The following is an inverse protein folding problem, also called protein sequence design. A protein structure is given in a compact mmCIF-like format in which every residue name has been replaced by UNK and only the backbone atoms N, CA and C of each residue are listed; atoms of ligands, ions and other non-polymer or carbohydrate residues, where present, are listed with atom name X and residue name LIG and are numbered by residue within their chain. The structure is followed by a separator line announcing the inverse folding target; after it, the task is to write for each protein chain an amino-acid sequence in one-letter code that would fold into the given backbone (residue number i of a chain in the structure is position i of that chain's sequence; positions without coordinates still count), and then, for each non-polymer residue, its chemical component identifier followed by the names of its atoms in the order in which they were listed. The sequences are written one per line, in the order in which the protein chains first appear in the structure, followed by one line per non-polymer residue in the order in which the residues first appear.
data_IF_989438400877
#
_entry.id   IF_989438400877
#
_cell.length_a   1.000
_cell.length_b   1.000
_cell.length_c   1.000
_cell.angle_alpha   90.00
_cell.angle_beta   90.00
_cell.angle_gamma   90.00
#
_symmetry.space_group_name_H-M   'P 1'
#
loop_
_entity.id
_entity.type
_entity.pdbx_description
1 polymer ?
#
# COMPACT_ATOMS: atom_id res chain seq x y z
N UNK A 1 40.75 -40.31 -28.17
CA UNK A 1 39.60 -39.76 -27.23
C UNK A 1 39.78 -38.95 -26.38
N UNK A 2 39.28 -37.66 -26.74
CA UNK A 2 39.58 -36.29 -25.82
C UNK A 2 37.82 -36.21 -25.78
N UNK A 3 37.26 -36.08 -24.68
CA UNK A 3 36.38 -35.58 -24.55
C UNK A 3 36.29 -34.56 -23.75
N UNK A 4 35.39 -33.47 -25.16
CA UNK A 4 35.20 -31.75 -24.80
C UNK A 4 33.80 -32.34 -23.42
N UNK A 5 34.36 -31.57 -22.29
CA UNK A 5 32.75 -30.82 -21.25
C UNK A 5 32.54 -29.93 -21.92
N UNK A 6 31.04 -29.49 -22.46
CA UNK A 6 30.79 -28.69 -22.94
C UNK A 6 29.81 -28.05 -21.17
N UNK A 7 30.60 -26.98 -20.85
CA UNK A 7 29.78 -26.00 -19.84
C UNK A 7 28.72 -25.00 -20.47
N UNK A 8 27.28 -25.44 -20.13
CA UNK A 8 26.59 -24.89 -20.50
C UNK A 8 26.03 -23.81 -19.15
N UNK A 9 27.11 -22.92 -19.71
CA UNK A 9 26.29 -21.40 -19.02
C UNK A 9 24.65 -21.16 -19.33
N UNK A 10 24.37 -21.14 -18.62
CA UNK A 10 22.27 -20.87 -18.30
C UNK A 10 22.97 -19.29 -17.81
N UNK A 11 22.67 -18.40 -18.92
CA UNK A 11 22.93 -17.45 -18.27
C UNK A 11 20.79 -17.31 -17.81
N UNK A 12 20.63 -17.02 -16.69
CA UNK A 12 19.38 -16.80 -15.83
C UNK A 12 19.22 -15.50 -15.63
N UNK A 13 17.89 -14.86 -16.67
CA UNK A 13 17.58 -13.65 -17.24
C UNK A 13 16.71 -13.29 -16.12
N UNK A 14 16.91 -12.80 -14.78
CA UNK A 14 16.24 -12.25 -14.21
C UNK A 14 15.33 -10.83 -14.45
N UNK A 15 14.33 -11.35 -14.64
CA UNK A 15 13.16 -10.15 -15.21
C UNK A 15 13.43 -9.33 -13.88
N UNK A 16 13.74 -8.05 -13.94
CA UNK A 16 13.20 -7.43 -12.53
C UNK A 16 11.83 -6.77 -12.98
N UNK A 17 10.91 -7.24 -12.11
CA UNK A 17 9.70 -6.44 -12.00
C UNK A 17 9.81 -5.47 -11.34
N UNK A 18 9.53 -4.26 -12.71
CA UNK A 18 9.45 -2.58 -12.56
C UNK A 18 8.41 -2.75 -11.70
N UNK A 19 8.12 -2.13 -10.64
CA UNK A 19 6.89 -1.36 -9.52
C UNK A 19 7.65 -0.55 -8.81
N UNK A 20 6.44 0.51 -8.69
CA UNK A 20 6.67 1.88 -8.14
C UNK A 20 6.85 1.21 -6.68
N UNK A 21 7.67 2.62 -5.83
CA UNK A 21 7.81 1.87 -4.51
C UNK A 21 7.08 2.78 -3.34
N UNK A 22 5.86 2.25 -2.85
CA UNK A 22 5.54 2.71 -1.85
C UNK A 22 4.54 1.90 -1.16
N UNK A 23 4.22 2.15 -0.34
CA UNK A 23 3.51 3.59 0.04
C UNK A 23 4.41 4.72 0.30
N UNK A 24 4.85 5.99 -0.33
CA UNK A 24 5.59 7.14 0.01
C UNK A 24 5.02 7.63 1.57
N UNK A 25 6.01 7.20 2.61
CA UNK A 25 4.84 7.54 3.99
C UNK A 25 6.24 8.05 5.22
N UNK A 26 7.20 8.65 4.26
CA UNK A 26 8.19 9.18 4.75
C UNK A 26 9.25 8.94 5.98
N UNK A 27 8.55 7.37 6.31
CA UNK A 27 9.21 7.12 7.54
C UNK A 27 10.25 6.68 7.59
N UNK A 28 11.10 6.40 8.54
CA UNK A 28 12.52 6.22 9.05
C UNK A 28 12.70 4.83 8.30
N UNK A 29 13.54 5.16 6.52
CA UNK A 29 13.68 3.18 5.91
C UNK A 29 12.96 3.45 5.44
N UNK A 30 11.66 4.02 5.18
CA UNK A 30 11.07 3.66 4.63
C UNK A 30 10.44 4.59 3.01
N UNK A 31 9.74 4.54 2.01
CA UNK A 31 9.87 5.07 0.92
C UNK A 31 9.85 6.94 0.86
N UNK A 32 10.15 7.23 0.44
CA UNK A 32 10.09 9.27 0.38
C UNK A 32 11.22 9.76 1.34
N UNK A 33 12.10 8.96 2.80
CA UNK A 33 12.21 9.61 3.92
C UNK A 33 13.64 10.05 3.38
N UNK A 34 14.11 9.57 2.25
CA UNK A 34 15.62 9.66 2.06
C UNK A 34 15.84 9.70 0.22
N UNK A 35 14.88 10.06 -0.28
CA UNK A 35 14.84 10.30 -2.02
C UNK A 35 14.80 11.72 -2.25
N UNK A 36 15.40 12.11 -3.33
CA UNK A 36 15.51 13.47 -4.24
C UNK A 36 14.02 14.08 -4.41
N UNK A 37 13.94 14.99 -2.98
CA UNK A 37 12.92 15.82 -3.28
C UNK A 37 13.08 17.14 -4.19
N UNK A 38 13.09 17.48 -5.45
CA UNK A 38 13.30 18.93 -5.92
C UNK A 38 12.79 19.59 -5.98
N UNK A 39 12.77 20.64 -5.52
CA UNK A 39 12.04 22.24 -5.10
C UNK A 39 12.09 22.99 -6.75
N UNK A 40 10.71 23.44 -7.08
CA UNK A 40 10.70 24.39 -7.99
C UNK A 40 9.77 25.34 -7.85
N UNK A 41 10.32 26.26 -8.56
CA UNK A 41 9.18 27.27 -9.01
C UNK A 41 8.55 28.30 -7.40
N UNK A 42 10.09 27.70 -6.55
CA UNK A 42 9.04 28.35 -5.05
C UNK A 42 10.03 29.26 -4.62
N UNK A 43 10.79 30.67 -5.40
CA UNK A 43 11.60 31.55 -5.51
C UNK A 43 13.05 30.86 -5.17
N UNK A 44 13.58 30.88 -3.76
CA UNK A 44 14.96 30.29 -3.27
C UNK A 44 14.82 28.97 -3.21
N UNK A 45 13.60 28.11 -3.96
CA UNK A 45 13.40 26.58 -3.81
C UNK A 45 13.67 25.46 -2.55
N UNK A 46 13.27 26.23 -1.27
CA UNK A 46 13.68 25.30 0.31
C UNK A 46 13.34 24.38 0.29
N UNK A 47 14.24 23.52 0.39
CA UNK A 47 14.03 22.09 0.14
C UNK A 47 13.15 21.82 0.79
N UNK A 48 12.54 20.65 0.55
CA UNK A 48 11.32 19.25 1.34
C UNK A 48 12.11 19.27 2.21
N UNK A 49 11.10 19.55 3.62
CA UNK A 49 11.70 18.82 4.95
C UNK A 49 11.19 17.77 5.36
N UNK A 50 11.82 16.74 5.45
CA UNK A 50 10.90 15.60 6.14
C UNK A 50 11.28 15.90 8.10
N UNK A 51 10.30 15.88 8.53
CA UNK A 51 9.77 16.20 10.02
C UNK A 51 9.04 15.11 10.86
N UNK A 52 9.14 15.33 11.95
CA UNK A 52 7.53 14.82 13.01
C UNK A 52 6.62 15.01 12.48
N UNK A 53 5.81 14.14 12.48
CA UNK A 53 4.44 14.65 12.62
C UNK A 53 3.88 15.33 13.24
N UNK A 54 2.95 16.83 12.89
CA UNK A 54 2.44 17.82 13.97
C UNK A 54 1.57 17.08 14.72
N UNK A 55 0.66 16.13 14.14
CA UNK A 55 -0.39 15.52 14.57
C UNK A 55 -0.59 14.45 14.38
N UNK A 56 0.27 13.31 15.15
CA UNK A 56 -0.21 11.78 14.73
C UNK A 56 -1.35 11.34 15.29
N UNK A 57 -2.64 11.93 15.20
CA UNK A 57 -3.61 11.35 15.33
C UNK A 57 -4.44 11.33 14.07
N UNK A 58 -6.01 10.53 14.57
CA UNK A 58 -6.76 10.35 13.73
C UNK A 58 -6.76 9.67 12.13
N UNK A 59 -6.81 10.21 11.21
CA UNK A 59 -6.63 9.64 10.09
C UNK A 59 -4.66 9.15 9.61
N UNK A 60 -3.82 9.98 10.03
CA UNK A 60 -2.71 10.04 10.14
C UNK A 60 -1.57 9.56 10.94
N UNK A 61 -1.75 8.76 11.60
CA UNK A 61 -0.67 8.13 12.61
C UNK A 61 0.84 7.73 12.16
N UNK A 62 1.26 8.47 11.28
CA UNK A 62 2.54 8.49 10.86
C UNK A 62 3.35 8.92 11.92
N UNK A 63 4.68 8.36 11.98
CA UNK A 63 5.53 9.31 12.71
C UNK A 63 6.51 10.45 11.95
N UNK A 64 6.36 10.29 10.84
CA UNK A 64 7.06 11.78 10.24
C UNK A 64 6.51 11.90 8.55
N UNK A 65 6.26 13.01 8.15
CA UNK A 65 5.92 13.79 7.06
C UNK A 65 6.30 14.22 6.37
N UNK A 66 6.45 14.79 5.31
CA UNK A 66 6.85 15.98 4.44
C UNK A 66 6.59 17.15 4.96
N UNK A 67 7.20 18.26 4.96
CA UNK A 67 6.95 19.48 5.03
C UNK A 67 7.68 20.56 3.44
N UNK A 68 6.71 20.96 3.19
CA UNK A 68 6.97 21.87 2.32
C UNK A 68 6.29 23.49 2.74
N UNK A 69 7.35 24.60 2.49
CA UNK A 69 7.58 25.91 2.90
C UNK A 69 7.14 26.77 1.46
N UNK A 70 5.94 26.80 1.03
CA UNK A 70 5.38 27.75 0.05
C UNK A 70 5.02 29.02 0.17
N UNK A 71 6.35 29.61 -0.44
CA UNK A 71 7.05 30.93 0.05
C UNK A 71 5.95 31.82 -0.77
N UNK A 72 5.66 33.42 -0.33
CA UNK A 72 4.93 34.30 -0.79
C UNK A 72 5.42 34.70 -1.86
N UNK A 73 7.01 34.64 -2.51
CA UNK A 73 7.36 35.31 -3.40
C UNK A 73 7.41 33.52 -4.73
N UNK A 74 7.06 32.56 -4.19
CA UNK A 74 7.02 31.69 -4.95
C UNK A 74 5.78 31.49 -5.60
N UNK A 75 5.48 31.14 -7.15
CA UNK A 75 4.41 30.69 -8.00
C UNK A 75 3.39 30.50 -7.02
N UNK A 76 2.32 30.02 -7.68
CA UNK A 76 0.99 29.63 -6.99
C UNK A 76 0.89 28.29 -7.28
N UNK A 77 1.76 27.47 -8.41
CA UNK A 77 2.47 26.13 -8.77
C UNK A 77 3.62 26.02 -7.91
N UNK A 78 4.28 26.64 -7.13
CA UNK A 78 5.70 25.85 -6.79
C UNK A 78 5.19 24.36 -6.11
N UNK A 79 6.26 23.88 -6.56
CA UNK A 79 6.07 22.51 -6.11
C UNK A 79 7.53 21.20 -5.89
N UNK A 80 7.12 20.01 -5.82
CA UNK A 80 8.69 19.65 -5.86
C UNK A 80 8.04 18.28 -6.28
N UNK A 81 9.37 17.55 -7.00
CA UNK A 81 9.47 15.96 -7.48
C UNK A 81 10.67 14.92 -7.18
N UNK A 82 9.97 14.09 -7.46
CA UNK A 82 10.99 13.16 -7.46
C UNK A 82 12.57 12.37 -8.74
N UNK A 83 13.28 12.18 -8.41
CA UNK A 83 14.44 11.79 -9.31
C UNK A 83 13.63 10.82 -10.24
N UNK A 84 13.87 10.83 -11.60
CA UNK A 84 13.76 10.47 -12.46
C UNK A 84 14.40 8.67 -12.26
N UNK A 85 13.91 7.78 -12.90
CA UNK A 85 14.95 6.38 -12.69
C UNK A 85 15.45 5.77 -11.16
N UNK A 86 15.23 6.40 -10.08
CA UNK A 86 15.70 6.19 -9.30
C UNK A 86 14.67 5.91 -7.99
N UNK A 87 13.57 7.54 -7.21
CA UNK A 87 13.02 7.24 -6.43
C UNK A 87 11.90 6.45 -6.45
N UNK A 88 10.65 7.32 -7.06
CA UNK A 88 9.81 6.35 -7.14
C UNK A 88 9.46 4.63 -7.71
N UNK A 89 10.39 4.86 -8.52
CA UNK A 89 11.11 3.84 -9.31
C UNK A 89 10.00 4.05 -10.91
N UNK A 90 10.12 2.71 -11.55
CA UNK A 90 9.77 2.88 -13.08
C UNK A 90 8.51 1.73 -12.94
N UNK A 91 6.72 3.01 -12.97
CA UNK A 91 6.08 1.77 -12.84
C UNK A 91 5.25 2.40 -14.00
N UNK A 92 3.70 1.16 -14.35
CA UNK A 92 2.45 1.45 -15.22
C UNK A 92 1.38 2.04 -14.88
N UNK A 93 0.81 2.53 -15.26
CA UNK A 93 -0.64 2.48 -14.65
C UNK A 93 -1.64 1.86 -15.72
N UNK A 94 -2.26 0.99 -14.54
CA UNK A 94 -3.23 -0.06 -14.26
C UNK A 94 -4.15 -0.02 -13.37
N UNK A 95 -5.51 -1.12 -13.60
CA UNK A 95 -6.34 -0.71 -12.55
C UNK A 95 -6.71 -0.61 -11.30
N UNK A 96 -5.06 -1.37 -10.81
CA UNK A 96 -4.68 -1.33 -9.05
C UNK A 96 -4.11 -0.39 -9.26
N UNK A 97 -3.81 0.91 -9.43
CA UNK A 97 -2.64 1.22 -8.81
C UNK A 97 -3.65 3.02 -10.08
N UNK A 98 -4.05 3.48 -11.03
CA UNK A 98 -4.66 4.02 -11.44
C UNK A 98 -5.26 5.35 -10.06
N UNK A 99 -5.77 5.05 -9.42
CA UNK A 99 -6.34 5.49 -7.83
C UNK A 99 -4.94 6.23 -7.06
N UNK A 100 -4.84 7.40 -7.10
CA UNK A 100 -3.53 7.66 -6.71
C UNK A 100 -4.24 8.71 -4.96
N UNK A 101 -3.49 8.39 -4.02
CA UNK A 101 -3.94 9.19 -3.06
C UNK A 101 -2.87 9.35 -2.34
N UNK A 102 -3.27 10.40 -1.55
CA UNK A 102 -2.55 11.55 -0.62
C UNK A 102 -2.96 12.01 1.10
N UNK A 103 -2.50 12.60 1.77
CA UNK A 103 -3.04 13.24 3.11
C UNK A 103 -2.03 14.55 3.31
N UNK A 104 -3.25 15.59 3.12
CA UNK A 104 -2.79 16.39 3.15
C UNK A 104 -3.29 17.52 4.63
N UNK A 105 -2.31 18.84 5.15
CA UNK A 105 -2.53 19.32 5.90
C UNK A 105 -2.37 20.65 5.45
N UNK A 106 -2.97 21.60 5.68
CA UNK A 106 -2.97 23.05 5.71
C UNK A 106 -3.76 23.62 6.16
N UNK A 107 -3.51 25.37 5.78
CA UNK A 107 -3.93 25.94 7.15
C UNK A 107 -4.94 27.00 5.96
N UNK A 108 -5.16 26.59 4.46
CA UNK A 108 -5.83 26.90 3.20
C UNK A 108 -6.88 26.36 2.53
N UNK A 109 -7.52 26.14 1.69
CA UNK A 109 -8.55 25.79 1.05
C UNK A 109 -7.69 26.44 -0.26
N UNK A 110 -7.67 25.12 -0.74
CA UNK A 110 -6.73 25.33 -2.11
C UNK A 110 -6.51 23.88 -3.23
N UNK A 111 -6.46 23.99 -4.64
CA UNK A 111 -5.93 22.90 -5.17
C UNK A 111 -4.63 22.22 -4.94
N UNK A 112 -4.81 21.14 -4.57
CA UNK A 112 -3.16 20.41 -4.69
C UNK A 112 -3.77 19.17 -5.56
N UNK A 113 -2.32 19.55 -6.45
CA UNK A 113 -2.16 18.60 -7.55
C UNK A 113 -1.28 17.67 -7.54
N UNK A 114 -1.15 16.50 -8.20
CA UNK A 114 -0.01 15.43 -8.76
C UNK A 114 -0.13 15.26 -10.20
N UNK A 115 1.46 14.84 -10.42
CA UNK A 115 1.54 15.03 -12.22
C UNK A 115 2.41 13.76 -12.32
N UNK A 116 2.28 13.15 -12.98
CA UNK A 116 3.11 11.78 -13.48
C UNK A 116 4.08 12.26 -14.58
N UNK A 117 5.34 12.09 -14.93
CA UNK A 117 5.94 12.46 -15.86
C UNK A 117 7.20 10.87 -16.21
N UNK A 118 7.04 11.21 -17.40
CA UNK A 118 7.65 9.80 -18.70
C UNK A 118 9.20 10.15 -17.96
N UNK A 119 10.20 9.42 -18.71
CA UNK A 119 11.37 9.27 -18.61
C UNK A 119 12.32 10.17 -19.66
N UNK A 120 11.15 10.46 -20.40
CA UNK A 120 11.27 11.06 -22.04
C UNK A 120 11.21 12.93 -21.68
N UNK A 121 10.45 12.93 -20.13
CA UNK A 121 9.85 14.72 -19.78
C UNK A 121 8.13 14.55 -20.20
N UNK A 122 7.43 13.81 -21.35
CA UNK A 122 6.64 13.93 -21.38
C UNK A 122 5.67 13.41 -20.17
N UNK A 123 4.06 14.43 -19.99
CA UNK A 123 3.14 14.29 -18.69
C UNK A 123 1.94 14.41 -19.76
N UNK A 124 0.61 13.81 -19.21
CA UNK A 124 -0.76 14.20 -19.47
C UNK A 124 -1.32 15.65 -18.79
N UNK A 125 -0.02 16.03 -17.70
CA UNK A 125 -1.01 17.31 -17.26
C UNK A 125 -0.83 16.85 -15.48
N UNK A 126 -0.79 18.22 -15.17
CA UNK A 126 -1.83 17.31 -13.64
C UNK A 126 -2.80 17.45 -13.14
N UNK A 127 -3.43 16.40 -12.63
CA UNK A 127 -4.63 16.02 -11.81
C UNK A 127 -4.54 17.50 -10.83
N UNK A 128 -5.61 18.06 -10.76
CA UNK A 128 -6.21 19.15 -9.35
C UNK A 128 -7.28 18.42 -8.49
N UNK A 129 -6.99 18.47 -7.25
CA UNK A 129 -8.10 18.31 -6.13
C UNK A 129 -8.51 19.54 -5.21
N UNK A 130 -9.14 19.81 -4.77
CA UNK A 130 -9.14 20.71 -3.57
C UNK A 130 -9.41 19.94 -2.57
N UNK A 131 -8.86 20.36 -1.32
CA UNK A 131 -8.68 20.25 0.11
C UNK A 131 -10.14 21.02 0.50
N UNK A 132 -10.64 19.54 1.33
CA UNK A 132 -12.01 20.69 2.06
C UNK A 132 -11.32 21.30 2.95
N UNK A 133 -10.71 20.39 3.82
CA UNK A 133 -10.66 20.67 5.23
C UNK A 133 -9.30 21.78 5.80
N UNK A 134 -9.11 22.48 6.76
CA UNK A 134 -7.92 23.55 6.92
C UNK A 134 -7.47 23.02 8.72
N UNK A 135 -5.91 22.71 8.90
CA UNK A 135 -5.39 22.37 10.15
C UNK A 135 -6.14 21.56 10.35
N UNK A 136 -6.07 20.61 9.66
CA UNK A 136 -6.09 19.06 10.42
C UNK A 136 -6.08 17.68 8.85
N UNK A 137 -5.43 16.67 9.16
CA UNK A 137 -5.42 15.89 8.05
C UNK A 137 -6.41 15.72 7.31
N UNK A 138 -6.59 15.65 6.36
CA UNK A 138 -7.37 15.21 5.14
C UNK A 138 -6.66 14.42 4.15
N UNK A 139 -7.42 13.27 3.61
CA UNK A 139 -7.12 12.34 2.26
C UNK A 139 -7.76 13.18 0.93
N UNK A 140 -6.69 12.76 0.14
CA UNK A 140 -7.64 13.49 -1.23
C UNK A 140 -7.28 12.10 -2.13
N UNK A 141 -8.16 11.98 -3.08
CA UNK A 141 -7.79 10.60 -4.26
C UNK A 141 -7.90 11.98 -5.34
N UNK A 142 -6.66 11.15 -6.28
CA UNK A 142 -6.77 11.56 -7.70
C UNK A 142 -7.17 10.28 -8.67
N UNK A 143 -7.48 10.30 -9.51
CA UNK A 143 -8.41 9.56 -10.71
C UNK A 143 -7.80 9.71 -12.30
N UNK A 144 -6.37 8.70 -11.93
CA UNK A 144 -5.33 8.30 -13.49
C UNK A 144 -6.21 7.14 -14.14
N UNK A 145 -6.90 7.10 -14.38
CA UNK A 145 -7.41 5.98 -15.48
C UNK A 145 -7.64 6.72 -16.82
N UNK A 146 -7.47 8.12 -17.25
CA UNK A 146 -6.98 8.61 -18.59
C UNK A 146 -5.24 8.27 -18.83
N UNK A 147 -4.50 7.54 -17.78
CA UNK A 147 -3.37 7.23 -17.83
C UNK A 147 -2.58 6.03 -17.83
N UNK A 148 -4.17 4.61 -18.21
CA UNK A 148 -3.99 3.55 -17.79
C UNK A 148 -2.93 3.56 -19.41
N UNK A 149 -2.53 2.12 -19.23
CA UNK A 149 -1.03 1.21 -20.29
C UNK A 149 0.08 2.89 -19.81
N UNK A 150 0.47 3.71 -19.93
CA UNK A 150 1.79 4.85 -19.92
C UNK A 150 2.61 3.99 -18.42
N UNK A 151 3.84 4.16 -18.65
CA UNK A 151 4.71 4.18 -18.17
C UNK A 151 5.57 5.70 -17.03
N UNK A 152 5.55 5.81 -16.47
CA UNK A 152 6.07 7.21 -15.45
C UNK A 152 7.29 6.40 -14.54
N UNK A 153 8.05 7.59 -13.82
CA UNK A 153 9.45 6.90 -13.30
C UNK A 153 9.50 8.56 -12.74
N UNK A 154 8.45 9.57 -12.91
CA UNK A 154 8.99 10.41 -11.18
C UNK A 154 7.08 10.95 -11.29
N UNK A 155 7.03 11.31 -10.16
CA UNK A 155 5.54 11.86 -9.61
C UNK A 155 6.49 13.39 -9.29
N UNK A 156 5.28 14.19 -8.80
CA UNK A 156 5.59 15.39 -8.88
C UNK A 156 4.13 16.19 -8.47
N UNK A 157 4.08 16.68 -7.02
CA UNK A 157 3.83 16.89 -5.86
C UNK A 157 3.58 18.65 -6.19
N UNK A 158 2.36 19.06 -5.92
CA UNK A 158 1.78 20.81 -6.39
C UNK A 158 1.38 21.49 -5.40
N UNK A 159 1.80 21.38 -3.81
CA UNK A 159 0.78 21.51 -2.45
C UNK A 159 -0.13 22.80 -2.67
N UNK A 160 0.01 23.69 -3.61
CA UNK A 160 -0.74 24.95 -3.54
C UNK A 160 -1.19 24.88 -5.18
N UNK A 161 -2.21 26.01 -5.78
CA UNK A 161 -2.28 26.85 -6.60
C UNK A 161 -2.59 28.16 -6.48
N UNK A 162 -2.45 28.80 -5.53
CA UNK A 162 -2.83 29.90 -5.16
C UNK A 162 -1.77 30.96 -5.11
N UNK A 163 -1.80 32.07 -5.30
CA UNK A 163 -1.16 33.47 -4.65
C UNK A 163 -1.17 33.91 -3.25
N UNK A 164 0.02 33.62 -2.33
CA UNK A 164 -0.21 33.93 -1.10
C UNK A 164 0.51 35.48 -0.88
N UNK A 165 -0.04 35.74 0.01
CA UNK A 165 0.32 36.74 1.05
C UNK A 165 1.21 36.87 2.08
N UNK A 166 1.78 36.01 2.05
CA UNK A 166 2.46 35.28 3.15
C UNK A 166 3.06 33.94 3.08
N UNK A 167 4.06 33.93 3.43
CA UNK A 167 4.83 32.27 3.55
C UNK A 167 3.76 31.28 4.11
N UNK A 168 3.36 29.81 3.36
CA UNK A 168 2.56 28.84 4.04
C UNK A 168 3.58 27.78 4.15
N UNK A 169 3.01 27.11 4.78
CA UNK A 169 3.73 25.67 6.07
C UNK A 169 2.24 24.82 5.20
N UNK A 170 3.10 23.83 4.48
CA UNK A 170 2.11 22.80 3.94
C UNK A 170 2.43 21.30 4.15
N UNK A 171 1.71 20.59 4.72
CA UNK A 171 2.33 19.23 4.71
C UNK A 171 2.00 17.83 4.18
N UNK A 172 2.37 16.88 3.61
CA UNK A 172 1.91 16.08 2.82
C UNK A 172 2.59 14.92 3.20
N UNK A 173 1.67 13.70 2.83
CA UNK A 173 2.01 12.71 3.46
C UNK A 173 1.46 11.40 2.74
N UNK A 174 1.24 10.22 2.87
CA UNK A 174 1.30 9.17 2.33
C UNK A 174 0.58 8.43 1.28
N UNK A 175 1.44 8.88 -0.04
CA UNK A 175 1.55 9.17 -1.41
C UNK A 175 1.03 7.79 -1.73
N UNK A 176 0.47 7.52 -2.54
CA UNK A 176 -0.46 5.72 -2.92
C UNK A 176 -1.03 5.26 -1.39
N UNK A 177 -0.33 6.41 -0.11
CA UNK A 177 -1.09 5.65 0.55
C UNK A 177 -2.57 5.82 1.13
N UNK A 178 -3.83 5.32 1.12
CA UNK A 178 -5.29 5.41 1.75
C UNK A 178 -5.32 5.45 3.09
N UNK A 179 -6.20 6.20 3.45
CA UNK A 179 -6.31 5.98 4.85
C UNK A 179 -7.04 4.48 4.84
N UNK A 180 -5.81 3.82 5.38
CA UNK A 180 -6.77 2.64 6.12
C UNK A 180 -7.39 2.97 7.16
N UNK A 181 -8.36 3.34 7.25
CA UNK A 181 -9.57 3.59 8.11
C UNK A 181 -9.47 2.75 9.47
N UNK A 182 -8.42 2.40 9.53
CA UNK A 182 -7.86 1.56 10.43
C UNK A 182 -7.50 0.51 9.42
N UNK A 183 -6.75 -0.46 10.04
CA UNK A 183 -7.24 -1.74 9.48
C UNK A 183 -8.72 -1.54 9.06
N UNK A 184 -8.92 -1.57 8.08
CA UNK A 184 -10.41 -2.44 7.50
C UNK A 184 -9.16 -3.67 7.59
N UNK A 185 -9.21 -4.12 8.76
CA UNK A 185 -9.02 -5.44 8.81
C UNK A 185 -9.77 -6.20 7.91
N UNK A 186 -9.35 -6.93 6.72
CA UNK A 186 -10.15 -7.64 6.25
C UNK A 186 -9.32 -9.18 7.06
N UNK A 187 -10.55 -9.04 8.63
CA UNK A 187 -10.18 -9.90 9.03
C UNK A 187 -10.06 -11.34 8.83
N UNK A 188 -8.87 -11.70 9.30
CA UNK A 188 -8.27 -12.56 7.87
C UNK A 188 -9.48 -13.05 8.00
N UNK A 189 -9.93 -14.00 6.32
CA UNK A 189 -11.11 -13.80 5.99
C UNK A 189 -11.66 -15.30 7.53
N UNK A 190 -13.12 -14.66 8.43
CA UNK A 190 -12.10 -15.38 9.55
C UNK A 190 -13.28 -16.69 9.28
N UNK A 191 -12.16 -17.76 9.83
CA UNK A 191 -12.31 -19.16 9.23
C UNK A 191 -13.21 -19.15 11.19
N UNK A 192 -14.93 -19.52 10.71
CA UNK A 192 -15.53 -19.59 12.25
C UNK A 192 -15.63 -21.02 12.33
N UNK A 193 -15.56 -21.37 13.37
CA UNK A 193 -15.31 -22.98 14.08
C UNK A 193 -16.75 -23.31 14.59
N UNK A 194 -17.95 -24.31 14.70
CA UNK A 194 -18.63 -24.49 15.76
C UNK A 194 -19.25 -25.91 15.44
N UNK A 195 -19.36 -26.36 16.56
CA UNK A 195 -19.33 -25.96 17.81
C UNK A 195 -18.15 -25.26 18.48
N UNK A 196 -17.44 -24.90 19.11
CA UNK A 196 -16.43 -25.41 20.02
C UNK A 196 -16.18 -24.70 21.42
N UNK A 197 -15.86 -25.81 21.93
CA UNK A 197 -15.65 -26.62 21.84
C UNK A 197 -16.86 -27.98 21.18
N UNK A 198 -16.23 -28.93 20.40
CA UNK A 198 -16.90 -30.03 19.64
C UNK A 198 -16.83 -31.33 20.13
N UNK A 199 -17.97 -32.10 19.77
CA UNK A 199 -17.54 -33.48 20.46
C UNK A 199 -17.82 -34.84 19.10
N UNK A 200 -18.92 -34.04 17.80
CA UNK A 200 -19.01 -35.17 17.00
C UNK A 200 -19.16 -34.40 15.60
N UNK A 201 -19.42 -33.33 15.52
CA UNK A 201 -19.15 -32.81 14.36
C UNK A 201 -18.85 -30.92 14.35
N UNK A 202 -17.85 -31.12 13.35
CA UNK A 202 -17.71 -29.34 13.73
C UNK A 202 -17.75 -28.84 12.36
N UNK A 203 -18.34 -27.97 12.29
CA UNK A 203 -18.37 -27.00 11.00
C UNK A 203 -17.39 -26.06 10.78
N UNK A 204 -16.74 -25.83 9.45
CA UNK A 204 -15.97 -24.68 9.21
C UNK A 204 -16.58 -23.59 7.93
N UNK A 205 -16.87 -22.39 8.26
CA UNK A 205 -17.14 -21.54 7.45
C UNK A 205 -17.03 -20.55 7.40
N UNK A 206 -16.13 -19.99 6.31
CA UNK A 206 -16.04 -18.73 5.82
C UNK A 206 -16.86 -17.68 5.30
N UNK A 207 -16.38 -16.35 5.13
CA UNK A 207 -17.36 -15.44 4.53
C UNK A 207 -16.58 -15.47 3.15
N UNK A 208 -15.78 -16.18 2.33
CA UNK A 208 -15.34 -16.46 0.96
C UNK A 208 -14.65 -17.43 0.64
N UNK A 209 -14.77 -17.92 -0.64
CA UNK A 209 -14.12 -19.33 -1.14
C UNK A 209 -13.24 -19.56 -0.62
N UNK A 210 -12.51 -20.74 0.01
CA UNK A 210 -11.65 -21.94 0.98
C UNK A 210 -10.97 -21.92 -0.70
N UNK A 211 -9.72 -22.08 -1.06
CA UNK A 211 -8.62 -22.13 -2.01
C UNK A 211 -8.58 -23.79 -1.29
N UNK A 212 -8.00 -24.61 -0.34
CA UNK A 212 -8.15 -25.04 0.84
C UNK A 212 -8.22 -25.19 2.26
N UNK A 213 -8.23 -26.54 2.64
CA UNK A 213 -9.19 -26.44 4.25
C UNK A 213 -8.22 -27.80 4.35
N UNK A 214 -7.03 -27.66 5.93
CA UNK A 214 -6.66 -28.88 6.10
C UNK A 214 -6.88 -28.55 8.14
N UNK A 215 -6.80 -29.89 8.03
CA UNK A 215 -6.89 -29.98 10.13
C UNK A 215 -5.79 -30.86 10.37
N UNK A 216 -5.28 -30.36 11.17
CA UNK A 216 -4.08 -30.86 12.52
C UNK A 216 -4.18 -31.12 13.52
N UNK A 217 -3.85 -32.68 14.28
CA UNK A 217 -3.23 -32.69 15.21
C UNK A 217 -2.59 -31.55 16.31
N UNK A 218 -2.40 -31.42 17.37
CA UNK A 218 -1.63 -30.47 18.34
C UNK A 218 0.35 -30.85 18.30
N UNK A 219 0.68 -31.95 17.84
CA UNK A 219 1.42 -33.00 17.19
C UNK A 219 1.63 -31.95 15.66
N UNK A 220 0.81 -31.66 15.25
CA UNK A 220 1.45 -31.07 13.55
C UNK A 220 0.94 -32.43 12.88
N UNK A 221 0.21 -33.45 13.00
CA UNK A 221 0.13 -34.48 12.21
C UNK A 221 -1.31 -34.30 11.41
N UNK A 222 -1.22 -34.37 9.94
CA UNK A 222 -2.29 -33.79 8.98
C UNK A 222 -3.15 -34.95 9.37
N UNK A 223 -4.82 -34.34 9.83
CA UNK A 223 -5.89 -35.46 10.16
C UNK A 223 -7.12 -35.14 8.77
N UNK A 224 -7.19 -34.56 8.52
CA UNK A 224 -7.79 -34.06 7.41
C UNK A 224 -7.47 -32.97 6.36
N UNK A 225 -7.89 -33.06 5.10
CA UNK A 225 -7.82 -32.14 4.33
C UNK A 225 -8.97 -32.23 3.06
N UNK A 226 -9.38 -30.45 2.53
CA UNK A 226 -10.16 -30.66 1.39
C UNK A 226 -9.43 -29.87 0.42
N UNK A 227 -9.50 -29.85 -0.83
CA UNK A 227 -9.44 -28.77 -1.95
C UNK A 227 -10.42 -28.28 -2.44
N UNK A 228 -10.29 -26.88 -2.22
CA UNK A 228 -11.60 -25.92 -2.58
C UNK A 228 -13.00 -26.20 -2.07
N UNK A 229 -13.04 -26.17 -0.88
CA UNK A 229 -14.75 -26.74 -0.17
C UNK A 229 -15.47 -25.44 -0.37
N UNK A 230 -15.41 -24.67 -1.35
CA UNK A 230 -16.35 -23.62 -1.34
C UNK A 230 -16.43 -22.31 0.37
N UNK A 231 -17.55 -22.51 0.34
CA UNK A 231 -17.07 -21.63 1.76
C UNK A 231 -17.35 -22.06 3.19
N UNK A 232 -16.70 -23.54 2.93
CA UNK A 232 -16.84 -24.46 4.14
C UNK A 232 -16.97 -25.58 4.19
N UNK A 233 -17.23 -26.30 5.27
CA UNK A 233 -17.07 -27.82 5.18
C UNK A 233 -17.41 -28.58 6.69
N UNK A 234 -17.76 -29.41 6.60
CA UNK A 234 -18.76 -30.17 7.89
C UNK A 234 -17.79 -31.52 8.22
N UNK A 235 -17.01 -31.65 8.98
CA UNK A 235 -15.78 -32.75 9.74
C UNK A 235 -16.59 -33.73 10.59
N UNK A 236 -16.28 -34.40 10.58
CA UNK A 236 -17.08 -35.94 11.89
C UNK A 236 -15.50 -36.19 12.65
N UNK A 237 -15.59 -35.55 13.67
CA UNK A 237 -14.66 -35.49 14.87
C UNK A 237 -14.55 -36.71 15.83
N UNK A 238 -15.68 -37.15 15.78
CA UNK A 238 -16.42 -37.87 16.69
C UNK A 238 -15.56 -39.28 17.32
N UNK A 239 -14.82 -39.77 16.63
CA UNK A 239 -13.29 -40.77 17.01
C UNK A 239 -12.32 -40.05 16.83
N UNK A 240 -12.84 -38.82 16.91
CA UNK A 240 -11.21 -38.18 17.51
C UNK A 240 -10.78 -37.79 19.22
N UNK A 241 -9.53 -38.09 19.48
CA UNK A 241 -9.56 -38.07 20.44
C UNK A 241 -9.53 -37.09 21.01
N UNK A 242 -9.85 -36.34 22.60
CA UNK A 242 -9.77 -35.06 23.73
C UNK A 242 -8.86 -34.71 23.11
N UNK A 243 -8.75 -32.94 22.90
CA UNK A 243 -7.17 -32.78 22.72
C UNK A 243 -8.04 -30.75 21.46
N UNK A 244 -6.42 -30.36 21.91
CA UNK A 244 -6.35 -29.17 20.85
C UNK A 244 -5.81 -29.46 19.20
N UNK A 245 -6.76 -28.87 18.47
CA UNK A 245 -6.36 -29.48 16.77
C UNK A 245 -6.44 -27.69 16.06
N UNK A 246 -5.51 -28.02 15.09
CA UNK A 246 -5.15 -26.69 14.32
C UNK A 246 -6.00 -26.94 12.44
N UNK A 247 -6.58 -25.84 12.53
CA UNK A 247 -6.78 -25.64 11.01
C UNK A 247 -6.24 -24.53 10.39
N UNK A 248 -5.91 -25.11 9.42
CA UNK A 248 -5.40 -23.95 8.52
C UNK A 248 -5.84 -24.14 6.44
N UNK A 249 -6.24 -22.94 6.30
CA UNK A 249 -7.08 -22.44 5.47
C UNK A 249 -6.59 -21.22 4.54
N UNK A 250 -6.61 -21.94 3.01
CA UNK A 250 -6.37 -21.14 2.07
C UNK A 250 -7.14 -19.88 1.56
N UNK A 251 -6.93 -18.81 1.61
CA UNK A 251 -8.29 -18.27 1.17
C UNK A 251 -8.06 -16.74 0.62
N UNK A 252 -8.36 -16.63 -0.63
CA UNK A 252 -7.74 -15.31 -1.68
C UNK A 252 -6.24 -15.35 -1.37
N UNK A 253 -5.27 -16.69 -1.72
CA UNK A 253 -4.22 -16.73 -1.59
C UNK A 253 -3.14 -16.28 -0.17
N UNK A 254 -3.86 -15.44 0.87
CA UNK A 254 -3.47 -16.13 2.20
C UNK A 254 -3.91 -17.16 3.02
N UNK A 255 -3.05 -17.28 3.74
CA UNK A 255 -3.12 -18.63 5.05
C UNK A 255 -3.90 -18.46 6.54
N UNK A 256 -4.84 -18.76 6.70
CA UNK A 256 -5.14 -18.55 8.08
C UNK A 256 -5.24 -19.81 9.08
N UNK A 257 -4.78 -19.56 10.03
CA UNK A 257 -4.84 -20.75 11.02
C UNK A 257 -5.79 -20.35 12.12
N UNK A 258 -6.12 -21.49 12.52
CA UNK A 258 -7.03 -21.61 13.68
C UNK A 258 -7.01 -22.94 14.80
N UNK A 259 -7.96 -22.24 15.82
CA UNK A 259 -7.57 -23.36 17.16
C UNK A 259 -9.08 -24.11 16.80
N UNK A 260 -9.29 -25.43 17.16
CA UNK A 260 -11.04 -25.89 17.85
C UNK A 260 -10.19 -26.92 19.12
N UNK A 261 -11.29 -27.00 19.92
CA UNK A 261 -11.24 -27.92 21.09
C UNK A 261 -12.34 -29.17 21.08
N UNK A 262 -11.74 -30.38 21.00
CA UNK A 262 -12.26 -31.14 20.75
C UNK A 262 -12.67 -31.95 22.43
N UNK A 263 -14.06 -32.23 23.05
CA UNK A 263 -14.58 -33.08 24.25
C UNK A 263 -15.23 -33.96 24.17
#
# INVERSE_FOLDING_TARGET
MKKSLLFSFSALLTLFATGQNVPVDFEPGGFGATWTWTVFENATNPAVEIIANPDPTGINTSATVAKFTALQGGQPYAGCETMHGADIGMFTINDNNKIIKIMVWKSVISDVGIKLVRADNWSLGEIKVANTMVNQWEELTFDFSAHLGNVYDQIVVFPDFTSRAADRIIYFDNIFGGVVSSVAEVAPSALKMFPNPVKEELTLQADQPLESLAIYSAAGALLWNQARPGYGATVDVSLWPRGMYLTKASINGQVVVSKFVKN
#
